data_IF_177535602933
#
_entry.id   IF_177535602933
#
_cell.length_a   1.000
_cell.length_b   1.000
_cell.length_c   1.000
_cell.angle_alpha   90.00
_cell.angle_beta   90.00
_cell.angle_gamma   90.00
#
_symmetry.space_group_name_H-M   'P 1'
#
loop_
_entity.id
_entity.type
_entity.pdbx_description
1 polymer ?
#
# COMPACT_ATOMS: atom_id res chain seq x y z
N UNK A 1 20.38 8.29 -22.13
CA UNK A 1 20.87 7.58 -21.05
C UNK A 1 19.31 7.65 -20.63
N UNK A 2 19.04 6.24 -20.25
CA UNK A 2 18.25 5.70 -19.44
C UNK A 2 17.81 5.77 -18.09
N UNK A 3 16.14 6.97 -18.16
CA UNK A 3 16.18 7.19 -16.73
C UNK A 3 15.40 5.92 -15.96
N UNK A 4 16.27 6.12 -14.79
CA UNK A 4 15.99 4.96 -13.72
C UNK A 4 14.62 5.23 -13.38
N UNK A 5 13.58 3.62 -12.83
CA UNK A 5 12.15 3.23 -13.21
C UNK A 5 12.02 2.81 -11.73
N UNK A 6 11.16 3.49 -10.99
CA UNK A 6 10.51 3.04 -10.07
C UNK A 6 9.09 2.91 -9.64
N UNK A 7 8.89 1.58 -9.07
CA UNK A 7 7.18 1.62 -8.47
C UNK A 7 7.12 1.77 -7.24
N UNK A 8 5.84 2.42 -7.22
CA UNK A 8 5.57 2.79 -5.66
C UNK A 8 4.07 2.27 -5.97
N UNK A 9 4.05 1.02 -4.74
CA UNK A 9 2.91 0.49 -4.65
C UNK A 9 1.80 1.57 -3.61
N UNK A 10 1.26 1.74 -3.64
CA UNK A 10 0.28 2.43 -2.92
C UNK A 10 -0.69 1.57 -1.97
N UNK A 11 -0.73 1.92 -1.10
CA UNK A 11 -1.82 0.93 0.00
C UNK A 11 -3.28 0.77 0.11
N UNK A 12 -4.00 0.69 1.30
CA UNK A 12 -5.38 1.12 1.47
C UNK A 12 -6.51 2.40 1.22
N UNK A 13 -7.05 2.78 0.81
CA UNK A 13 -7.46 3.95 0.18
C UNK A 13 -7.85 4.10 -1.37
N UNK A 14 -7.18 3.06 -1.90
CA UNK A 14 -7.18 3.43 -3.43
C UNK A 14 -8.29 2.15 -4.14
N UNK A 15 -8.85 1.66 -3.25
CA UNK A 15 -9.57 0.85 -3.82
C UNK A 15 -11.05 1.84 -3.88
N UNK A 16 -11.77 1.28 -4.92
CA UNK A 16 -13.17 1.97 -5.51
C UNK A 16 -13.62 0.53 -6.16
N UNK A 17 -15.54 0.88 -6.30
CA UNK A 17 -16.32 0.03 -6.66
C UNK A 17 -16.00 0.05 -8.67
N UNK A 18 -16.00 -1.08 -9.05
CA UNK A 18 -15.69 -1.23 -10.30
C UNK A 18 -14.74 -0.75 -11.19
N UNK A 19 -13.28 -1.29 -10.26
CA UNK A 19 -11.94 -0.77 -10.40
C UNK A 19 -11.13 -1.75 -11.12
N UNK A 20 -11.66 -2.41 -11.43
CA UNK A 20 -11.17 -3.71 -12.79
C UNK A 20 -11.33 -3.40 -13.89
N UNK A 21 -13.04 -2.33 -14.05
CA UNK A 21 -13.96 -2.99 -15.36
C UNK A 21 -13.21 -2.90 -16.68
N UNK A 22 -12.71 -1.72 -16.41
CA UNK A 22 -11.62 -0.89 -17.91
C UNK A 22 -10.81 -2.30 -18.47
N UNK A 23 -10.14 -2.45 -17.31
CA UNK A 23 -8.57 -3.37 -17.90
C UNK A 23 -8.72 -4.52 -17.72
N UNK A 24 -10.00 -5.12 -17.36
CA UNK A 24 -10.15 -6.56 -17.40
C UNK A 24 -10.30 -6.75 -19.03
N UNK A 25 -10.10 -6.20 -19.79
CA UNK A 25 -10.46 -5.96 -21.10
C UNK A 25 -9.46 -6.37 -22.00
N UNK A 26 -8.13 -6.32 -21.19
CA UNK A 26 -6.82 -6.98 -21.76
C UNK A 26 -6.54 -8.23 -20.50
N UNK A 27 -5.89 -8.59 -22.13
CA UNK A 27 -5.92 -10.54 -21.66
C UNK A 27 -4.74 -10.76 -20.43
N UNK A 28 -3.80 -10.09 -20.48
CA UNK A 28 -2.76 -10.39 -19.74
C UNK A 28 -2.98 -9.74 -17.92
N UNK A 29 -3.92 -8.54 -18.03
CA UNK A 29 -4.51 -8.19 -16.67
C UNK A 29 -5.44 -8.38 -16.27
N UNK A 30 -6.69 -9.66 -17.29
CA UNK A 30 -7.69 -10.70 -16.78
C UNK A 30 -6.84 -11.92 -16.39
N UNK A 31 -5.64 -12.41 -16.91
CA UNK A 31 -5.19 -13.68 -16.58
C UNK A 31 -4.60 -13.57 -15.55
N UNK A 32 -4.03 -12.38 -15.13
CA UNK A 32 -3.59 -12.10 -13.77
C UNK A 32 -4.52 -12.52 -13.00
N UNK A 33 -5.54 -11.76 -12.91
CA UNK A 33 -6.91 -11.53 -11.47
C UNK A 33 -7.32 -12.85 -11.75
N UNK A 34 -6.99 -13.84 -12.92
CA UNK A 34 -7.93 -15.06 -12.58
C UNK A 34 -6.52 -16.09 -11.53
N UNK A 35 -5.51 -16.08 -12.28
CA UNK A 35 -4.40 -16.53 -11.32
C UNK A 35 -4.46 -16.07 -9.70
N UNK A 36 -4.94 -14.81 -9.56
CA UNK A 36 -5.24 -14.82 -7.93
C UNK A 36 -6.82 -15.12 -7.04
N UNK A 37 -7.75 -15.22 -7.98
CA UNK A 37 -8.29 -16.48 -7.80
C UNK A 37 -8.46 -17.91 -7.48
N UNK A 38 -7.60 -18.31 -8.24
CA UNK A 38 -6.95 -19.64 -7.90
C UNK A 38 -6.50 -19.84 -6.49
N UNK A 39 -5.31 -18.50 -5.78
CA UNK A 39 -5.03 -18.51 -4.77
C UNK A 39 -6.31 -18.80 -3.97
N UNK A 40 -6.89 -17.67 -3.46
CA UNK A 40 -7.88 -17.52 -2.89
C UNK A 40 -9.55 -18.22 -2.81
N UNK A 41 -9.51 -19.14 -3.97
CA UNK A 41 -10.79 -19.78 -4.31
C UNK A 41 -10.92 -20.96 -2.71
N UNK A 42 -10.07 -21.74 -2.28
CA UNK A 42 -10.31 -22.27 -1.32
C UNK A 42 -10.72 -21.64 0.05
N UNK A 43 -10.92 -20.47 0.12
CA UNK A 43 -10.68 -19.54 1.05
C UNK A 43 -12.46 -18.84 0.27
N UNK A 44 -12.89 -18.78 -0.75
CA UNK A 44 -14.48 -18.70 -0.86
C UNK A 44 -14.47 -17.51 -1.41
N UNK A 45 -13.56 -16.57 -2.05
CA UNK A 45 -12.92 -15.54 -2.56
C UNK A 45 -12.73 -15.54 -3.94
N UNK A 46 -13.85 -15.17 -4.61
CA UNK A 46 -13.24 -14.77 -6.12
C UNK A 46 -13.35 -13.04 -6.39
N UNK A 47 -11.66 -12.74 -6.59
CA UNK A 47 -11.16 -11.33 -6.82
C UNK A 47 -11.66 -10.88 -7.91
N UNK A 48 -12.22 -11.62 -9.15
CA UNK A 48 -12.89 -11.21 -10.13
C UNK A 48 -14.00 -10.93 -10.14
N UNK A 49 -15.26 -11.43 -9.40
CA UNK A 49 -16.33 -10.88 -8.94
C UNK A 49 -16.36 -9.53 -8.58
N UNK A 50 -15.33 -9.46 -7.33
CA UNK A 50 -15.10 -8.26 -6.17
C UNK A 50 -15.27 -7.10 -7.37
N UNK A 51 -13.85 -7.01 -8.30
CA UNK A 51 -13.55 -6.25 -9.20
C UNK A 51 -14.55 -5.80 -10.20
N UNK A 52 -15.62 -6.36 -10.93
CA UNK A 52 -16.83 -6.32 -11.80
C UNK A 52 -17.99 -5.72 -11.04
N UNK A 53 -18.03 -6.19 -9.42
CA UNK A 53 -19.09 -5.67 -8.40
C UNK A 53 -19.41 -4.15 -8.36
N UNK A 54 -20.67 -3.90 -8.74
CA UNK A 54 -21.16 -2.66 -8.45
C UNK A 54 -22.16 -2.28 -7.46
N UNK A 55 -21.92 -2.92 -6.64
CA UNK A 55 -22.46 -2.90 -5.20
C UNK A 55 -21.38 -1.81 -4.31
N UNK A 56 -21.86 -1.04 -3.96
CA UNK A 56 -20.89 0.42 -3.19
C UNK A 56 -20.34 -0.42 -1.61
N UNK A 57 -20.58 -1.13 -1.21
CA UNK A 57 -20.42 -1.38 -0.07
C UNK A 57 -19.22 -2.87 -0.13
N UNK A 58 -19.18 -3.26 -1.24
CA UNK A 58 -17.87 -4.43 -1.84
C UNK A 58 -16.99 -4.35 -0.96
N UNK A 59 -16.09 -3.11 -0.87
CA UNK A 59 -14.77 -2.88 -0.20
C UNK A 59 -15.34 -2.51 0.91
N UNK A 60 -16.40 -2.43 1.74
CA UNK A 60 -16.64 -2.03 3.21
C UNK A 60 -15.78 -3.40 4.02
N UNK A 61 -15.79 -4.91 3.53
CA UNK A 61 -15.12 -6.06 3.65
C UNK A 61 -13.76 -5.32 3.68
N UNK A 62 -13.07 -5.66 4.97
CA UNK A 62 -11.38 -5.82 4.53
C UNK A 62 -11.09 -6.55 3.88
N UNK A 63 -10.88 -7.70 3.94
CA UNK A 63 -10.57 -9.22 3.36
C UNK A 63 -10.73 -8.86 1.55
N UNK A 64 -12.18 -7.90 1.47
CA UNK A 64 -12.43 -7.56 -0.34
C UNK A 64 -11.64 -6.67 -0.61
N UNK A 65 -11.13 -5.92 0.11
CA UNK A 65 -10.50 -4.39 -0.03
C UNK A 65 -8.68 -5.21 -0.11
N UNK A 66 -8.74 -5.94 0.83
CA UNK A 66 -6.96 -6.29 0.92
C UNK A 66 -6.89 -7.10 -0.45
N UNK A 67 -7.21 -8.05 -1.03
CA UNK A 67 -7.15 -9.19 -1.48
C UNK A 67 -7.22 -8.41 -2.84
N UNK A 68 -7.96 -7.20 -3.60
CA UNK A 68 -8.28 -6.81 -4.52
C UNK A 68 -7.16 -5.97 -4.91
N UNK A 69 -7.06 -5.01 -3.86
CA UNK A 69 -5.95 -3.84 -3.97
C UNK A 69 -4.69 -5.07 -4.44
N UNK A 70 -4.32 -5.77 -3.96
CA UNK A 70 -3.18 -6.31 -3.86
C UNK A 70 -3.17 -7.55 -5.61
N UNK A 71 -4.53 -7.77 -5.46
CA UNK A 71 -4.20 -8.80 -7.36
C UNK A 71 -4.31 -7.70 -8.59
N UNK A 72 -4.93 -6.42 -8.38
CA UNK A 72 -5.01 -5.23 -9.22
C UNK A 72 -3.69 -4.77 -9.35
N UNK A 73 -2.75 -4.76 -8.06
CA UNK A 73 -1.19 -4.57 -8.29
C UNK A 73 0.11 -5.32 -9.03
N UNK A 74 -0.64 -6.63 -8.67
CA UNK A 74 0.12 -7.76 -8.61
C UNK A 74 -0.26 -7.87 -10.96
N UNK A 75 -1.51 -7.53 -11.62
CA UNK A 75 -1.77 -7.41 -12.23
C UNK A 75 -1.01 -6.57 -13.43
N UNK A 76 -0.85 -5.50 -12.81
CA UNK A 76 -0.18 -4.00 -13.34
C UNK A 76 1.07 -4.17 -13.29
N UNK A 77 1.59 -4.95 -12.06
CA UNK A 77 3.27 -5.47 -12.51
C UNK A 77 3.42 -6.35 -13.75
N UNK A 78 2.48 -7.07 -13.65
CA UNK A 78 2.34 -8.13 -14.41
C UNK A 78 2.23 -7.47 -16.06
N UNK A 79 1.87 -6.41 -16.37
CA UNK A 79 1.35 -5.32 -17.61
C UNK A 79 2.58 -4.43 -17.50
N UNK A 80 3.53 -4.34 -16.85
CA UNK A 80 4.16 -3.41 -16.86
C UNK A 80 5.62 -3.99 -17.22
N UNK A 81 6.08 -5.38 -16.87
CA UNK A 81 7.00 -6.75 -17.07
C UNK A 81 6.54 -7.00 -18.61
N UNK A 82 5.31 -6.90 -18.96
CA UNK A 82 4.73 -7.85 -20.17
C UNK A 82 5.80 -7.32 -21.57
N UNK A 83 5.59 -5.96 -20.79
CA UNK A 83 6.16 -4.85 -21.97
C UNK A 83 7.72 -4.17 -21.50
N UNK A 84 8.44 -4.91 -20.96
CA UNK A 84 9.52 -4.92 -21.11
C UNK A 84 10.16 -3.30 -19.66
N UNK A 85 9.10 -3.32 -18.85
CA UNK A 85 9.39 -2.11 -17.73
C UNK A 85 9.90 -3.23 -16.36
N UNK A 86 11.24 -2.49 -16.41
CA UNK A 86 11.99 -3.51 -15.22
C UNK A 86 12.06 -2.36 -14.08
N UNK A 87 12.02 -2.24 -12.65
CA UNK A 87 12.07 -1.44 -11.54
C UNK A 87 12.93 -1.64 -11.51
N UNK A 88 14.33 -0.21 -11.46
CA UNK A 88 15.56 0.08 -10.96
C UNK A 88 15.30 0.17 -9.39
N UNK A 89 13.96 0.71 -8.84
CA UNK A 89 13.89 0.71 -7.05
C UNK A 89 12.12 0.10 -7.33
N UNK A 90 11.82 -0.05 -5.75
CA UNK A 90 10.75 -0.13 -5.63
C UNK A 90 10.10 0.33 -3.92
N UNK A 91 9.03 1.21 -3.74
CA UNK A 91 9.04 1.11 -2.69
C UNK A 91 7.33 1.26 -2.42
N UNK A 92 6.73 0.51 -0.95
CA UNK A 92 5.42 0.64 -1.35
C UNK A 92 5.28 1.18 0.73
N UNK A 93 3.95 1.70 0.36
CA UNK A 93 3.05 2.01 1.23
C UNK A 93 1.95 1.23 2.37
N UNK A 94 2.41 0.64 3.22
CA UNK A 94 1.93 0.22 3.93
C UNK A 94 1.45 -1.23 3.62
N UNK A 95 0.11 -2.01 3.13
CA UNK A 95 0.03 -3.04 2.24
C UNK A 95 0.50 -3.26 1.13
N UNK A 96 1.05 -2.09 0.82
CA UNK A 96 1.57 -1.81 -0.89
C UNK A 96 3.37 -2.80 -1.04
N UNK A 97 3.43 -2.94 0.52
CA UNK A 97 4.93 -3.41 0.56
C UNK A 97 4.61 -4.98 -0.22
N UNK A 98 3.69 -5.85 0.10
CA UNK A 98 2.79 -7.19 -0.23
C UNK A 98 3.45 -7.18 -1.65
N UNK A 99 2.65 -6.02 -2.45
CA UNK A 99 3.02 -6.35 -4.01
C UNK A 99 4.34 -5.85 -4.29
N UNK A 100 4.66 -4.76 -3.63
CA UNK A 100 6.77 -5.18 -3.57
C UNK A 100 7.15 -6.12 -3.45
N UNK A 101 7.27 -7.08 -2.54
CA UNK A 101 7.43 -8.71 -2.62
C UNK A 101 7.67 -9.37 -4.16
N UNK A 102 6.61 -8.87 -4.45
CA UNK A 102 5.62 -9.87 -5.80
C UNK A 102 6.75 -9.11 -6.93
N UNK A 103 6.78 -8.01 -6.71
CA UNK A 103 7.56 -6.95 -7.94
C UNK A 103 8.78 -7.20 -7.77
N UNK A 104 9.88 -7.99 -6.56
CA UNK A 104 10.91 -7.87 -6.34
C UNK A 104 11.19 -9.53 -6.03
N UNK A 105 10.03 -10.08 -6.87
CA UNK A 105 10.48 -11.55 -7.02
C UNK A 105 10.74 -12.61 -5.71
N UNK A 106 10.51 -11.85 -4.03
CA UNK A 106 10.43 -12.27 -3.20
C UNK A 106 9.20 -13.41 -3.02
N UNK A 107 8.04 -12.53 -3.04
CA UNK A 107 6.74 -13.44 -3.27
C UNK A 107 6.42 -13.80 -4.19
N UNK A 108 5.69 -15.26 -4.36
CA UNK A 108 5.11 -15.65 -5.55
C UNK A 108 3.63 -14.51 -5.87
N UNK A 109 2.79 -15.30 -6.78
CA UNK A 109 1.32 -14.24 -6.49
C UNK A 109 0.89 -14.92 -5.57
N UNK A 110 0.65 -16.16 -5.44
CA UNK A 110 -0.12 -16.82 -4.69
C UNK A 110 0.02 -16.67 -3.38
N UNK A 111 1.74 -16.23 -2.83
CA UNK A 111 1.93 -15.69 -1.28
C UNK A 111 1.76 -14.84 -1.08
N UNK A 112 1.90 -13.25 -2.01
CA UNK A 112 1.23 -12.12 -1.86
C UNK A 112 -0.49 -11.94 -1.69
N UNK A 113 -1.29 -12.84 -2.74
CA UNK A 113 -2.42 -12.44 -2.21
C UNK A 113 -3.07 -13.27 -1.24
N UNK A 114 -2.53 -14.35 -0.55
CA UNK A 114 -2.89 -14.99 0.51
C UNK A 114 -2.05 -14.44 1.92
N UNK A 115 -1.62 -13.67 1.52
CA UNK A 115 -0.67 -12.49 2.35
C UNK A 115 -1.53 -11.33 2.88
N UNK A 116 -2.25 -10.69 2.04
CA UNK A 116 -3.16 -10.02 1.86
C UNK A 116 -4.54 -10.33 2.69
N UNK A 117 -5.04 -11.46 2.10
CA UNK A 117 -6.13 -12.28 2.55
C UNK A 117 -6.26 -12.28 4.34
N UNK A 118 -4.72 -13.27 4.79
CA UNK A 118 -4.67 -13.39 6.14
C UNK A 118 -4.78 -11.99 7.10
N UNK A 119 -3.86 -11.16 6.15
CA UNK A 119 -4.20 -9.42 7.08
C UNK A 119 -5.52 -9.38 7.33
N UNK A 120 -6.83 -9.36 6.31
CA UNK A 120 -7.76 -8.65 6.29
C UNK A 120 -8.17 -9.50 7.34
N UNK A 121 -8.03 -11.28 7.12
CA UNK A 121 -9.14 -12.36 8.02
C UNK A 121 -9.14 -11.86 9.48
N UNK A 122 -7.40 -11.95 9.60
CA UNK A 122 -7.12 -11.75 11.43
C UNK A 122 -7.82 -10.33 11.37
N UNK A 123 -7.33 -9.07 11.08
CA UNK A 123 -8.19 -8.09 11.05
C UNK A 123 -9.85 -8.09 11.85
N UNK A 124 -10.58 -8.81 10.73
CA UNK A 124 -11.73 -8.74 10.58
C UNK A 124 -12.14 -9.74 12.12
N UNK A 125 -11.49 -11.03 12.31
CA UNK A 125 -12.10 -12.23 13.44
C UNK A 125 -11.11 -11.27 14.58
N UNK A 126 -10.57 -10.06 14.90
CA UNK A 126 -10.03 -9.85 15.80
C UNK A 126 -10.94 -8.95 17.13
N UNK A 127 -12.34 -8.07 16.07
CA UNK A 127 -13.14 -7.27 17.06
C UNK A 127 -12.63 -5.86 17.33
N UNK A 128 -11.95 -5.06 16.88
CA UNK A 128 -11.04 -4.17 17.71
C UNK A 128 -11.70 -3.31 17.96
N UNK A 129 -11.47 -2.40 19.05
CA UNK A 129 -12.22 -1.35 19.43
C UNK A 129 -12.40 -0.01 18.36
N UNK A 130 -13.28 0.62 18.72
CA UNK A 130 -13.13 1.87 17.39
C UNK A 130 -12.15 2.78 17.74
N UNK A 131 -11.25 2.68 16.29
CA UNK A 131 -10.28 3.20 15.73
C UNK A 131 -9.98 4.51 14.85
N UNK A 132 -9.02 5.11 14.55
CA UNK A 132 -9.74 6.00 13.07
C UNK A 132 -7.68 6.44 12.88
N UNK A 133 -7.66 6.64 12.02
CA UNK A 133 -6.89 7.69 11.36
C UNK A 133 -7.16 8.93 10.72
N UNK A 134 -5.77 9.96 10.44
CA UNK A 134 -5.97 11.16 10.02
C UNK A 134 -4.93 11.36 9.34
N UNK A 135 -4.57 12.00 8.60
CA UNK A 135 -3.69 13.25 7.70
C UNK A 135 -3.47 14.53 8.34
N UNK A 136 -2.32 14.52 8.91
CA UNK A 136 -2.37 16.19 9.50
C UNK A 136 -1.25 17.04 9.07
N UNK A 137 -1.25 18.16 8.72
CA UNK A 137 0.08 19.29 8.49
C UNK A 137 0.60 19.51 9.21
N UNK A 138 1.45 18.41 10.04
CA UNK A 138 2.65 18.87 11.10
C UNK A 138 3.30 17.47 10.45
N UNK A 139 5.03 18.11 11.51
CA UNK A 139 5.83 17.27 11.07
C UNK A 139 6.06 16.26 11.63
N UNK A 140 6.47 14.72 11.60
CA UNK A 140 6.76 13.88 12.64
C UNK A 140 7.44 13.82 13.76
N UNK A 141 8.63 15.06 14.07
CA UNK A 141 8.59 15.45 15.35
C UNK A 141 7.30 15.95 15.95
N UNK A 142 6.79 17.02 15.62
CA UNK A 142 5.82 18.17 15.91
C UNK A 142 4.63 16.48 16.48
N UNK A 143 4.48 15.76 15.78
CA UNK A 143 3.30 14.76 15.89
C UNK A 143 3.46 14.05 17.30
N UNK A 144 5.26 13.89 17.35
CA UNK A 144 5.79 12.81 18.69
C UNK A 144 5.20 13.68 19.84
N UNK A 145 5.22 14.89 20.26
CA UNK A 145 5.37 16.41 21.33
C UNK A 145 3.99 16.47 21.43
N UNK A 146 3.27 16.75 20.19
CA UNK A 146 1.81 16.98 20.35
C UNK A 146 1.02 16.07 20.56
N UNK A 147 0.57 14.80 20.17
CA UNK A 147 -0.59 13.61 20.07
C UNK A 147 -0.49 13.38 21.04
N UNK A 148 -2.10 13.18 21.84
CA UNK A 148 -2.86 13.26 22.85
C UNK A 148 -2.88 11.75 23.33
N UNK A 149 -2.79 11.38 24.63
CA UNK A 149 -2.63 9.73 25.19
C UNK A 149 -3.53 9.20 23.73
N UNK A 150 -2.50 7.92 23.95
CA UNK A 150 -3.10 6.95 22.98
C UNK A 150 -3.35 7.05 21.21
N UNK A 151 -2.83 8.21 21.27
CA UNK A 151 -2.61 8.83 19.46
C UNK A 151 -1.22 8.76 18.91
N UNK A 152 -0.75 8.12 18.06
CA UNK A 152 0.69 7.76 17.42
C UNK A 152 0.60 8.42 16.08
N UNK A 153 2.08 8.76 16.09
CA UNK A 153 2.30 8.65 14.59
C UNK A 153 2.33 7.38 14.15
N UNK A 154 1.52 7.35 12.75
CA UNK A 154 1.73 5.96 12.16
C UNK A 154 2.20 5.99 10.77
N UNK A 155 2.67 6.87 10.12
CA UNK A 155 2.82 7.33 8.48
C UNK A 155 3.67 8.52 8.43
N UNK A 156 4.69 8.65 8.15
CA UNK A 156 5.72 9.70 7.83
C UNK A 156 5.67 9.53 6.36
N UNK A 157 4.68 10.69 5.84
CA UNK A 157 4.50 10.68 4.50
C UNK A 157 5.16 11.31 3.67
N UNK A 158 5.14 12.68 4.32
CA UNK A 158 6.32 14.23 4.08
C UNK A 158 7.05 14.80 5.05
N UNK A 159 7.72 16.09 4.89
CA UNK A 159 8.35 16.83 5.81
C UNK A 159 7.36 17.21 6.72
N UNK A 160 6.06 17.77 6.06
CA UNK A 160 5.01 18.41 6.94
C UNK A 160 3.32 17.50 6.99
N UNK A 161 3.45 16.19 6.18
CA UNK A 161 2.51 15.54 6.68
C UNK A 161 2.79 13.94 6.99
N UNK A 162 1.76 14.00 8.08
CA UNK A 162 1.90 12.46 8.91
C UNK A 162 0.45 11.98 8.83
N UNK A 163 0.19 10.67 9.37
CA UNK A 163 -0.92 9.99 9.19
C UNK A 163 -0.27 9.48 10.72
N UNK A 164 -1.76 10.34 11.37
CA UNK A 164 -1.70 9.47 13.10
C UNK A 164 -3.06 8.21 12.84
N UNK A 165 -2.96 7.85 14.39
CA UNK A 165 -3.88 7.24 14.54
C UNK A 165 -4.16 6.25 16.10
N UNK A 166 -5.02 6.30 16.16
CA UNK A 166 -5.30 5.92 17.66
C UNK A 166 -7.13 5.54 18.26
N UNK A 167 -7.48 5.83 18.81
CA UNK A 167 -8.67 5.47 19.65
C UNK A 167 -9.43 6.61 18.69
N UNK A 168 -10.88 6.33 18.22
CA UNK A 168 -11.45 7.48 17.48
C UNK A 168 -11.80 8.35 18.25
N UNK A 169 -12.21 8.26 19.04
CA UNK A 169 -12.60 10.05 20.15
C UNK A 169 -11.30 10.72 19.82
N UNK A 170 -10.44 9.90 20.65
CA UNK A 170 -8.95 10.75 20.90
C UNK A 170 -8.40 11.81 19.37
N UNK A 171 -8.81 11.08 17.84
CA UNK A 171 -8.14 11.24 17.03
C UNK A 171 -8.91 12.16 16.29
N UNK A 172 -10.60 12.13 17.05
CA UNK A 172 -11.25 13.36 16.35
C UNK A 172 -11.23 14.44 16.80
N UNK A 173 -11.19 14.80 17.95
CA UNK A 173 -10.95 15.74 19.08
C UNK A 173 -9.68 16.59 18.63
N UNK A 174 -8.68 15.84 18.19
CA UNK A 174 -6.95 16.63 17.94
C UNK A 174 -7.36 16.73 16.54
N UNK A 175 -8.17 16.38 15.95
CA UNK A 175 -8.35 16.65 14.40
C UNK A 175 -8.87 18.30 14.71
N UNK A 176 -10.33 18.02 15.25
CA UNK A 176 -10.65 19.56 15.41
C UNK A 176 -9.84 20.48 16.29
N UNK A 177 -8.98 20.39 17.59
CA UNK A 177 -8.45 21.31 17.76
C UNK A 177 -7.44 21.99 16.52
N UNK A 178 -6.76 20.72 16.03
CA UNK A 178 -5.56 21.07 14.61
C UNK A 178 -6.50 22.16 13.80
N UNK A 179 -7.36 22.10 12.92
CA UNK A 179 -8.56 22.65 12.41
C UNK A 179 -8.91 24.06 13.33
N UNK A 180 -9.04 24.20 14.16
CA UNK A 180 -9.03 25.59 15.23
C UNK A 180 -8.03 26.05 14.72
N UNK A 181 -6.73 25.93 15.16
CA UNK A 181 -5.61 26.63 15.10
C UNK A 181 -4.77 26.87 13.41
N UNK A 182 -5.76 26.43 12.47
CA UNK A 182 -5.52 26.60 10.95
C UNK A 182 -3.94 25.33 10.68
N UNK A 183 -4.05 24.51 11.23
CA UNK A 183 -3.32 23.45 10.85
C UNK A 183 -4.26 22.38 9.99
N UNK A 184 -3.78 21.84 8.96
CA UNK A 184 -4.59 20.95 7.98
C UNK A 184 -4.59 19.52 9.00
N UNK A 185 -5.51 19.34 8.37
CA UNK A 185 -6.46 17.95 9.13
C UNK A 185 -7.19 17.39 8.92
N UNK A 186 -7.78 15.57 8.31
CA UNK A 186 -8.15 15.50 7.26
C UNK A 186 -8.73 14.03 8.07
N UNK A 187 -9.50 13.04 8.47
CA UNK A 187 -9.62 11.68 8.45
C UNK A 187 -9.90 11.49 7.38
N UNK A 188 -8.93 10.12 7.69
CA UNK A 188 -8.35 8.99 6.42
C UNK A 188 -9.90 8.19 6.70
N UNK A 189 -10.19 7.37 5.31
CA UNK A 189 -11.39 6.20 5.64
C UNK A 189 -10.65 5.12 5.87
N UNK A 190 -10.38 4.23 6.70
CA UNK A 190 -10.32 3.02 7.20
C UNK A 190 -10.82 2.03 8.15
N UNK A 191 -12.48 2.49 7.85
CA UNK A 191 -13.07 1.48 8.68
C UNK A 191 -13.77 0.92 10.06
N UNK A 192 -13.22 2.57 10.76
CA UNK A 192 -13.11 2.42 12.18
C UNK A 192 -11.80 1.61 12.61
N UNK A 193 -10.69 1.47 12.06
CA UNK A 193 -9.55 0.53 12.30
C UNK A 193 -8.11 2.05 12.65
N UNK A 194 -7.38 1.35 13.53
CA UNK A 194 -5.96 2.03 14.20
C UNK A 194 -4.87 1.19 13.13
N UNK A 195 -4.52 1.49 11.93
CA UNK A 195 -3.64 1.00 11.55
C UNK A 195 -2.32 1.44 12.19
N UNK A 196 -1.18 0.32 12.11
CA UNK A 196 -0.06 1.14 12.45
C UNK A 196 0.36 1.34 13.64
N UNK A 197 -0.20 0.97 14.63
CA UNK A 197 -0.47 1.40 16.10
C UNK A 197 -0.35 0.48 17.02
N UNK A 198 -0.77 0.69 18.42
CA UNK A 198 -0.59 -0.98 19.23
C UNK A 198 -2.02 -1.15 19.15
N UNK A 199 -3.25 -0.88 18.60
CA UNK A 199 -4.54 -1.62 18.29
C UNK A 199 -4.14 -3.10 17.34
N UNK A 200 -3.05 -2.95 16.62
CA UNK A 200 -2.54 -4.21 15.69
C UNK A 200 -1.99 -5.38 16.28
N UNK A 201 -1.37 -5.16 17.48
CA UNK A 201 0.03 -5.93 18.25
C UNK A 201 -0.82 -6.97 18.83
N UNK A 202 -2.18 -7.12 19.16
CA UNK A 202 -2.92 -8.38 19.51
C UNK A 202 -3.20 -9.35 18.58
N UNK A 203 -3.24 -8.74 17.19
CA UNK A 203 -2.89 -9.75 16.45
C UNK A 203 -2.17 -10.34 15.42
N UNK A 204 -0.73 -9.89 15.96
CA UNK A 204 0.61 -10.00 15.55
C UNK A 204 0.92 -11.74 15.41
N UNK A 205 -0.01 -12.45 16.88
CA UNK A 205 0.83 -14.26 17.03
C UNK A 205 -0.12 -14.77 16.14
N UNK A 206 -1.51 -14.17 15.87
CA UNK A 206 -2.51 -15.05 14.75
C UNK A 206 -2.25 -14.63 13.54
N UNK A 207 -1.88 -13.70 12.89
CA UNK A 207 -1.32 -13.77 11.56
C UNK A 207 0.09 -14.06 11.22
N UNK A 208 1.07 -13.81 12.54
CA UNK A 208 2.34 -14.46 12.35
C UNK A 208 2.28 -15.95 11.68
N UNK A 209 0.90 -17.16 12.62
CA UNK A 209 1.02 -18.38 12.46
C UNK A 209 0.53 -18.78 10.95
N UNK A 210 -0.36 -17.68 10.34
CA UNK A 210 -0.92 -17.53 9.53
C UNK A 210 0.00 -17.78 8.76
N UNK A 211 1.02 -16.65 8.75
CA UNK A 211 1.48 -16.51 7.45
C UNK A 211 2.58 -17.22 7.20
N UNK A 212 3.61 -17.79 8.48
CA UNK A 212 3.97 -18.64 8.14
C UNK A 212 3.69 -20.10 7.42
N UNK A 213 2.53 -20.54 7.62
CA UNK A 213 1.80 -21.79 6.88
C UNK A 213 2.03 -21.21 5.17
N UNK A 214 1.93 -19.94 5.04
CA UNK A 214 2.11 -18.92 3.66
C UNK A 214 3.36 -18.91 2.79
N UNK A 215 4.32 -18.52 3.53
CA UNK A 215 5.52 -18.07 3.46
C UNK A 215 6.61 -19.00 3.91
N UNK A 216 6.72 -20.20 3.69
CA UNK A 216 7.37 -21.77 4.26
C UNK A 216 8.95 -21.08 3.68
N UNK A 217 9.65 -20.47 3.15
CA UNK A 217 10.67 -20.33 2.25
C UNK A 217 10.83 -18.86 1.96
N UNK A 218 11.21 -18.27 3.29
CA UNK A 218 11.19 -16.81 3.14
C UNK A 218 12.77 -16.07 2.42
N UNK A 219 12.10 -15.71 0.78
CA UNK A 219 13.15 -15.60 0.18
C UNK A 219 14.02 -13.75 0.48
N UNK A 220 15.21 -14.04 0.26
CA UNK A 220 15.80 -12.28 0.42
C UNK A 220 15.42 -11.17 -0.48
N UNK A 221 14.79 -10.20 -0.32
CA UNK A 221 14.93 -8.94 -0.48
C UNK A 221 16.29 -8.55 -1.34
N UNK A 222 15.93 -8.19 -2.40
CA UNK A 222 17.02 -7.05 -3.40
C UNK A 222 16.94 -5.96 -2.81
N UNK A 223 17.99 -5.31 -2.95
CA UNK A 223 18.89 -3.81 -2.96
C UNK A 223 17.88 -2.64 -3.64
N UNK A 224 17.38 -3.07 -4.11
CA UNK A 224 16.25 -2.12 -4.95
C UNK A 224 14.90 -2.06 -4.45
N UNK A 225 14.83 -2.79 -3.27
CA UNK A 225 13.10 -2.84 -2.70
C UNK A 225 13.79 -2.32 -1.20
N UNK A 226 13.61 -0.66 -1.27
CA UNK A 226 13.94 -0.25 0.39
C UNK A 226 12.41 -0.66 0.96
N UNK A 227 12.68 -0.81 2.35
CA UNK A 227 11.29 -1.19 3.43
C UNK A 227 11.08 0.06 3.78
N UNK A 228 9.46 0.24 3.85
CA UNK A 228 9.38 1.69 5.11
C UNK A 228 8.27 1.08 6.26
N UNK A 229 8.88 -0.38 6.53
CA UNK A 229 8.03 -0.68 7.81
C UNK A 229 9.66 -0.81 8.86
N UNK A 230 10.80 -0.78 8.35
CA UNK A 230 11.91 -0.70 9.01
C UNK A 230 12.52 0.90 8.58
N UNK A 231 13.22 0.75 10.38
CA UNK A 231 14.20 2.47 9.93
C UNK A 231 14.83 1.58 9.25
N UNK A 232 15.57 3.03 8.55
CA UNK A 232 16.68 2.66 7.60
C UNK A 232 18.07 2.30 8.00
N UNK A 233 18.02 2.73 9.45
CA UNK A 233 19.23 2.49 10.18
C UNK A 233 19.57 0.51 10.55
N UNK A 234 18.54 0.27 10.33
CA UNK A 234 18.19 -1.31 10.44
C UNK A 234 18.11 -2.08 8.76
N UNK A 235 18.04 -1.43 8.38
CA UNK A 235 18.01 -2.28 6.73
C UNK A 235 19.08 -3.23 6.61
N UNK A 236 19.78 -3.35 7.15
CA UNK A 236 21.18 -4.65 7.47
C UNK A 236 20.34 -5.58 8.64
N UNK A 237 19.07 -5.61 9.17
CA UNK A 237 19.14 -6.03 10.17
C UNK A 237 18.71 -7.85 9.78
N UNK A 238 18.49 -8.70 10.48
CA UNK A 238 17.81 -9.83 10.28
C UNK A 238 16.33 -9.63 9.26
N UNK A 239 15.46 -9.08 10.56
CA UNK A 239 14.40 -9.01 9.94
C UNK A 239 14.16 -7.97 8.63
N UNK A 240 14.63 -7.30 8.17
CA UNK A 240 14.50 -6.44 6.91
C UNK A 240 15.55 -7.54 5.47
N UNK A 241 16.18 -8.69 5.89
CA UNK A 241 16.76 -9.37 4.93
C UNK A 241 15.75 -10.22 4.02
N UNK A 242 14.86 -10.67 3.98
CA UNK A 242 13.88 -11.45 3.61
C UNK A 242 12.32 -10.84 3.55
N UNK A 243 11.41 -11.20 2.68
CA UNK A 243 10.39 -11.05 2.83
C UNK A 243 9.62 -12.03 3.58
N UNK A 244 9.87 -12.69 5.16
CA UNK A 244 9.44 -13.61 5.76
C UNK A 244 8.11 -13.20 6.24
N UNK A 245 6.82 -13.71 6.86
CA UNK A 245 6.09 -14.21 7.88
C UNK A 245 6.03 -12.74 8.71
N UNK A 246 7.60 -12.89 9.36
CA UNK A 246 7.66 -11.76 10.35
C UNK A 246 7.95 -10.30 10.11
N UNK A 247 8.72 -10.30 8.70
CA UNK A 247 8.36 -9.03 8.37
C UNK A 247 7.36 -8.49 8.04
N UNK A 248 6.53 -9.33 7.02
CA UNK A 248 4.95 -8.65 6.61
C UNK A 248 4.15 -8.70 7.90
N UNK A 249 4.07 -9.06 9.44
CA UNK A 249 3.71 -8.69 10.30
C UNK A 249 3.81 -7.49 11.12
N UNK A 250 5.43 -7.30 11.13
CA UNK A 250 6.07 -6.19 11.22
C UNK A 250 5.24 -4.72 10.63
N UNK A 251 4.97 -5.02 9.43
CA UNK A 251 4.51 -3.85 8.45
C UNK A 251 3.14 -3.51 8.99
N UNK A 252 2.50 -4.31 9.45
CA UNK A 252 1.09 -4.27 10.29
C UNK A 252 0.82 -3.12 11.53
N UNK A 253 1.68 -3.75 12.34
CA UNK A 253 1.96 -2.79 13.34
C UNK A 253 3.26 -2.21 13.48
N UNK A 254 4.18 -1.48 12.75
CA UNK A 254 4.90 -0.48 12.66
C UNK A 254 4.66 0.36 12.17
N UNK A 255 4.98 1.77 12.07
CA UNK A 255 4.84 3.09 11.44
C UNK A 255 5.61 2.60 10.24
N UNK A 256 4.49 3.94 9.60
CA UNK A 256 4.99 3.33 7.39
C UNK A 256 6.00 5.25 7.47
N UNK A 257 7.41 4.85 6.84
CA UNK A 257 8.49 5.51 7.20
C UNK A 257 8.94 5.95 5.68
N UNK A 258 7.47 6.28 4.86
CA UNK A 258 7.50 6.25 3.49
C UNK A 258 8.80 7.38 3.04
N UNK A 259 8.59 8.98 3.92
CA UNK A 259 9.41 9.65 3.36
C UNK A 259 11.00 9.53 3.67
N UNK A 260 11.30 8.69 4.70
CA UNK A 260 13.07 7.58 4.18
C UNK A 260 13.00 7.31 3.04
N UNK A 261 12.70 6.83 2.73
CA UNK A 261 12.75 5.89 1.62
C UNK A 261 12.32 6.34 0.38
N UNK A 262 11.51 7.54 -0.15
CA UNK A 262 11.56 8.34 -1.37
C UNK A 262 12.91 9.31 -1.40
N UNK A 263 13.60 9.31 -0.20
CA UNK A 263 14.50 10.45 -0.50
C UNK A 263 16.03 9.37 -1.04
N UNK A 264 15.75 8.13 -1.30
CA UNK A 264 16.32 7.72 -2.06
C UNK A 264 15.95 7.17 -3.64
N UNK A 265 15.03 8.11 -4.21
CA UNK A 265 15.04 7.88 -4.94
C UNK A 265 15.89 9.03 -5.77
N UNK A 266 16.31 8.70 -7.39
CA UNK A 266 17.54 9.35 -7.63
C UNK A 266 17.45 10.46 -8.79
N UNK A 267 17.96 11.53 -8.76
CA UNK A 267 17.25 12.82 -10.15
C UNK A 267 16.78 11.77 -11.21
N UNK A 268 15.98 12.44 -11.98
CA UNK A 268 16.04 11.95 -13.40
C UNK A 268 14.63 10.73 -13.38
N UNK A 269 14.39 10.06 -12.12
CA UNK A 269 13.45 9.21 -11.96
C UNK A 269 12.01 8.96 -12.52
N UNK A 270 11.86 8.23 -13.45
CA UNK A 270 10.37 7.58 -13.30
C UNK A 270 9.51 7.23 -12.33
N UNK A 271 8.94 7.69 -11.76
CA UNK A 271 7.81 7.25 -10.73
C UNK A 271 6.64 6.83 -10.76
N UNK A 272 6.28 5.42 -10.97
CA UNK A 272 5.38 5.23 -11.41
C UNK A 272 4.21 4.68 -10.15
N UNK A 273 3.52 5.03 -9.73
CA UNK A 273 2.26 5.34 -8.80
C UNK A 273 1.43 3.64 -9.12
N UNK A 274 1.76 2.69 -8.82
CA UNK A 274 0.99 1.17 -8.79
C UNK A 274 -0.15 1.36 -7.86
N UNK A 275 -1.38 1.22 -8.50
CA UNK A 275 -2.55 1.34 -7.58
C UNK A 275 -3.86 1.92 -8.28
N UNK A 276 -4.94 1.19 -8.09
CA UNK A 276 -6.03 1.47 -8.76
C UNK A 276 -6.77 2.83 -8.92
N UNK A 277 -5.85 3.91 -8.06
CA UNK A 277 -6.04 5.79 -7.98
C UNK A 277 -4.86 6.20 -7.68
N UNK A 278 -4.65 7.38 -8.12
CA UNK A 278 -3.65 7.76 -7.75
C UNK A 278 -3.50 8.66 -6.62
N UNK A 279 -3.31 8.13 -5.62
CA UNK A 279 -3.75 8.73 -4.24
C UNK A 279 -2.32 9.40 -3.66
N UNK A 280 -1.26 8.94 -3.89
CA UNK A 280 0.02 9.60 -3.56
C UNK A 280 0.61 10.38 -4.54
N UNK A 281 -0.17 10.63 -5.45
CA UNK A 281 0.59 12.19 -6.05
C UNK A 281 1.25 13.42 -5.49
N UNK A 282 0.35 13.97 -4.54
CA UNK A 282 1.29 15.24 -4.07
C UNK A 282 1.96 15.04 -2.87
N UNK A 283 1.91 13.64 -2.21
CA UNK A 283 2.95 13.23 -1.35
C UNK A 283 4.59 12.92 -2.32
N UNK A 284 4.14 12.12 -3.12
CA UNK A 284 5.38 11.70 -4.28
C UNK A 284 5.86 12.94 -4.86
N UNK A 285 5.10 14.13 -5.55
CA UNK A 285 5.57 15.36 -5.60
C UNK A 285 6.26 15.91 -4.59
N UNK A 286 6.21 15.88 -3.36
CA UNK A 286 6.95 16.47 -2.10
C UNK A 286 7.98 15.80 -2.01
N UNK A 287 8.03 14.77 -1.78
CA UNK A 287 9.40 14.18 -1.49
C UNK A 287 10.15 13.32 -2.43
N UNK A 288 9.68 13.81 -3.75
CA UNK A 288 10.63 13.47 -5.02
C UNK A 288 11.62 14.42 -5.25
N UNK A 289 12.84 14.27 -6.07
CA UNK A 289 13.56 15.15 -6.62
C UNK A 289 12.88 16.27 -8.03
N UNK A 290 13.00 16.95 -7.85
CA UNK A 290 11.91 17.68 -8.85
C UNK A 290 11.84 17.61 -10.60
N UNK A 291 13.13 16.96 -10.28
CA UNK A 291 13.57 16.17 -12.30
C UNK A 291 12.52 15.12 -12.21
N UNK A 292 12.29 14.16 -11.24
CA UNK A 292 11.38 12.69 -11.25
C UNK A 292 10.13 13.55 -11.69
N UNK A 293 9.67 12.29 -12.75
CA UNK A 293 8.27 12.32 -13.54
C UNK A 293 7.52 11.42 -12.88
N UNK A 294 6.40 11.82 -12.44
CA UNK A 294 5.71 11.06 -11.41
C UNK A 294 3.92 10.78 -12.33
N UNK A 295 4.00 9.50 -12.83
CA UNK A 295 3.32 8.67 -13.84
C UNK A 295 2.22 7.53 -12.72
N UNK A 296 0.60 8.12 -12.42
CA UNK A 296 -0.33 6.80 -12.03
C UNK A 296 -0.64 6.07 -13.51
N UNK A 297 -1.00 5.04 -12.93
CA UNK A 297 -1.58 4.00 -13.77
C UNK A 297 -2.53 3.71 -13.92
N UNK A 298 -3.50 3.89 -12.62
CA UNK A 298 -5.01 4.17 -12.83
C UNK A 298 -5.62 5.38 -12.20
N UNK A 299 -7.29 5.63 -12.07
CA UNK A 299 -7.73 6.96 -11.48
C UNK A 299 -9.03 6.23 -11.01
N UNK A 300 -9.25 6.56 -9.74
CA UNK A 300 -10.78 7.00 -9.46
C UNK A 300 -11.58 7.81 -10.05
N UNK A 301 -12.49 6.89 -10.23
CA UNK A 301 -14.29 7.24 -11.43
C UNK A 301 -14.03 7.87 -13.06
N UNK A 302 -12.60 7.48 -13.05
CA UNK A 302 -11.97 7.70 -14.63
C UNK A 302 -12.74 7.19 -15.54
N UNK A 303 -13.52 7.88 -16.58
CA UNK A 303 -14.30 7.37 -17.43
C UNK A 303 -14.09 6.61 -18.27
N UNK A 304 -12.62 6.03 -18.70
CA UNK A 304 -11.80 4.70 -19.13
C UNK A 304 -10.21 4.72 -18.50
N UNK A 305 -10.27 3.38 -17.57
CA UNK A 305 -8.95 3.53 -17.03
C UNK A 305 -7.98 2.51 -17.88
N UNK A 306 -8.83 2.03 -18.93
CA UNK A 306 -7.73 1.33 -20.29
C UNK A 306 -7.07 1.94 -20.60
N UNK A 307 -7.80 3.41 -21.14
CA UNK A 307 -7.06 4.48 -21.88
C UNK A 307 -6.37 4.94 -21.13
N UNK A 308 -6.37 5.44 -19.52
CA UNK A 308 -5.97 6.55 -19.01
C UNK A 308 -4.51 5.62 -19.06
N UNK A 309 -4.79 3.99 -18.88
CA UNK A 309 -3.02 3.30 -18.85
C UNK A 309 -2.56 3.56 -19.43
N UNK A 310 -2.85 3.27 -20.76
CA UNK A 310 -2.69 2.99 -22.39
C UNK A 310 -1.42 4.83 -22.35
N UNK A 311 -2.32 5.95 -22.42
CA UNK A 311 -1.61 6.90 -22.06
C UNK A 311 -0.88 7.51 -21.30
N UNK A 312 -0.63 6.76 -19.95
CA UNK A 312 0.36 6.62 -19.41
C UNK A 312 1.54 5.94 -19.12
N UNK A 313 1.19 4.76 -19.91
CA UNK A 313 2.61 3.53 -20.54
C UNK A 313 3.11 4.42 -21.43
N UNK A 314 2.46 5.06 -22.65
CA UNK A 314 2.61 5.92 -23.45
C UNK A 314 4.06 7.24 -22.73
N UNK A 315 3.91 7.50 -22.15
CA UNK A 315 4.53 8.70 -20.92
C UNK A 315 5.59 8.19 -20.64
N UNK A 316 5.83 6.99 -19.97
CA UNK A 316 6.73 6.22 -19.69
C UNK A 316 7.75 6.07 -20.90
N UNK A 317 7.53 5.32 -21.69
CA UNK A 317 8.12 5.15 -23.01
C UNK A 317 8.60 6.54 -23.71
N UNK A 318 8.40 7.64 -23.69
CA UNK A 318 8.81 9.12 -24.15
C UNK A 318 9.67 9.44 -23.31
N UNK A 319 10.11 8.99 -21.67
CA UNK A 319 10.71 9.67 -20.87
C UNK A 319 11.80 8.61 -21.00
#
# INVERSE_FOLDING_TARGET
NKRPLWFICSGMGTQWRGMGLSLMRLDSFRESILRSDEAVKPLGVKVSDLLLSTDERTFDDIVHAFVSLTAIQIALIDLLTSVGLKPDGIIGHSLGEVACGYADGCLSQREAVLAAYWRGQCIKDAHLPPGSMAAVGLSWEECKQRCPAGVVPACHNSEDTVTISGPQAAVNEFVEQLKQEGVFAKEVRTGGLAFHSYFMEGIAPTLLQALKKVIREPRPRSARWLSTSIPEAQWQSSLARTSSAEYNVNNLVSPVLFQEALWHIPEHAVVLEIAPHALLQLVLKRGVKSSCTIIPLMKRDHKDNLEFFLTNLGKVHLT
#
